data_IF_841149690709
#
_entry.id   IF_841149690709
#
_cell.length_a   1.000
_cell.length_b   1.000
_cell.length_c   1.000
_cell.angle_alpha   90.00
_cell.angle_beta   90.00
_cell.angle_gamma   90.00
#
_symmetry.space_group_name_H-M   'P 1'
#
loop_
_entity.id
_entity.type
_entity.pdbx_description
1 polymer ?
#
# COMPACT_ATOMS: atom_id res chain seq x y z
N UNK A 1 -12.59 -2.42 -0.90
CA UNK A 1 -10.81 -2.67 -1.05
C UNK A 1 -10.75 -0.97 -2.22
N UNK A 2 -9.59 -0.33 -1.96
CA UNK A 2 -9.24 1.02 -2.78
C UNK A 2 -7.72 1.03 -2.80
N UNK A 3 -7.08 1.74 -3.66
CA UNK A 3 -6.11 2.08 -3.64
C UNK A 3 -6.16 3.18 -3.44
N UNK A 4 -4.97 3.32 -2.96
CA UNK A 4 -4.25 5.04 -2.27
C UNK A 4 -2.93 5.57 -2.90
N UNK A 5 -2.59 6.39 -3.53
CA UNK A 5 -1.18 6.89 -4.10
C UNK A 5 -1.08 8.38 -4.06
N UNK A 6 0.44 8.66 -3.85
CA UNK A 6 0.78 9.84 -3.10
C UNK A 6 1.97 9.84 -4.33
N UNK A 7 1.34 10.94 -5.16
CA UNK A 7 2.71 10.87 -6.35
C UNK A 7 3.97 12.00 -6.07
N UNK A 8 3.39 12.77 -5.13
CA UNK A 8 4.99 12.93 -4.74
C UNK A 8 6.24 12.21 -4.15
N UNK A 9 5.65 11.36 -3.26
CA UNK A 9 6.82 10.14 -3.20
C UNK A 9 6.52 8.76 -4.08
N UNK A 10 5.92 8.80 -5.10
CA UNK A 10 5.50 7.53 -5.57
C UNK A 10 5.31 6.18 -5.27
N UNK A 11 4.43 6.23 -3.76
CA UNK A 11 3.87 5.82 -3.19
C UNK A 11 2.83 5.24 -3.11
N UNK A 12 2.44 3.74 -3.08
CA UNK A 12 1.03 3.18 -3.16
C UNK A 12 0.65 2.58 -2.26
N UNK A 13 -0.96 2.22 -1.88
CA UNK A 13 -1.56 1.70 -0.72
C UNK A 13 -2.46 0.93 -1.06
N UNK A 14 -2.71 -0.34 -1.31
CA UNK A 14 -3.74 -1.10 -1.58
C UNK A 14 -4.48 -1.99 -0.18
N UNK A 15 -5.79 -1.32 0.30
CA UNK A 15 -6.67 -1.79 1.21
C UNK A 15 -7.49 -3.00 0.91
N UNK A 16 -7.44 -3.56 1.48
CA UNK A 16 -8.54 -4.76 2.29
C UNK A 16 -9.56 -4.46 2.90
N UNK A 17 -9.32 -3.53 3.53
CA UNK A 17 -10.13 -3.19 4.70
C UNK A 17 -10.39 -1.72 4.51
N UNK A 18 -11.69 -1.19 5.34
CA UNK A 18 -11.99 -0.01 5.22
C UNK A 18 -10.76 1.17 5.81
N UNK A 19 -10.16 0.75 6.84
CA UNK A 19 -8.93 1.23 8.08
C UNK A 19 -8.44 0.42 8.51
N UNK A 20 -7.30 0.67 8.83
CA UNK A 20 -6.08 0.30 9.48
C UNK A 20 -5.87 0.88 10.28
N UNK A 21 -6.35 0.28 12.17
CA UNK A 21 -5.71 1.29 12.99
C UNK A 21 -4.23 0.68 13.06
N UNK A 22 -4.00 1.56 14.34
CA UNK A 22 -2.46 1.67 15.25
C UNK A 22 -2.60 0.44 15.53
N UNK A 23 -1.35 -0.56 15.74
CA UNK A 23 -1.15 -1.90 16.15
C UNK A 23 -1.66 -2.64 15.48
N UNK A 24 -2.56 -2.35 13.92
CA UNK A 24 -3.59 -3.95 13.45
C UNK A 24 -2.52 -4.44 12.59
N UNK A 25 -1.42 -4.25 12.00
CA UNK A 25 -0.14 -4.97 11.15
C UNK A 25 0.42 -5.43 12.40
N UNK A 26 0.67 -6.41 12.20
CA UNK A 26 1.10 -7.18 13.26
C UNK A 26 2.62 -7.91 12.76
N UNK A 27 2.33 -8.12 11.06
CA UNK A 27 3.57 -8.67 10.77
C UNK A 27 3.53 -8.31 9.00
N UNK A 28 5.22 -7.93 8.39
CA UNK A 28 5.11 -6.93 7.02
C UNK A 28 6.09 -8.39 6.90
N UNK A 29 5.61 -8.41 5.50
CA UNK A 29 6.51 -9.56 4.47
C UNK A 29 6.84 -9.00 2.91
N UNK A 30 7.88 -8.33 3.10
CA UNK A 30 8.93 -7.49 1.83
C UNK A 30 8.62 -8.77 0.94
N UNK A 31 8.32 -8.43 -0.43
CA UNK A 31 8.42 -9.15 -1.49
C UNK A 31 8.92 -8.32 -2.66
N UNK A 32 9.59 -8.73 -3.60
CA UNK A 32 10.53 -8.45 -4.38
C UNK A 32 9.71 -8.01 -5.68
N UNK A 33 10.06 -6.95 -6.46
CA UNK A 33 8.96 -6.48 -7.64
C UNK A 33 9.61 -7.09 -8.66
N UNK A 34 9.30 -8.06 -9.81
CA UNK A 34 9.51 -8.74 -10.92
C UNK A 34 10.66 -7.79 -11.59
N UNK A 35 10.19 -6.66 -11.85
CA UNK A 35 11.28 -5.59 -12.31
C UNK A 35 12.41 -4.99 -11.54
N UNK A 36 12.46 -5.92 -10.21
CA UNK A 36 13.82 -4.78 -9.45
C UNK A 36 13.61 -3.74 -9.23
N UNK A 37 12.91 -2.74 -9.87
CA UNK A 37 13.02 -1.12 -8.85
C UNK A 37 11.67 -1.57 -8.08
N UNK A 38 11.73 -0.57 -6.89
CA UNK A 38 10.62 -0.70 -5.88
C UNK A 38 10.61 -1.40 -4.98
N UNK A 39 9.02 -1.42 -4.38
CA UNK A 39 9.54 -2.67 -3.44
C UNK A 39 7.96 -2.58 -3.21
N UNK A 40 7.58 -4.08 -2.75
CA UNK A 40 5.74 -4.61 -2.60
C UNK A 40 6.52 -5.12 -0.98
N UNK A 41 5.55 -4.47 -0.04
CA UNK A 41 5.34 -5.30 1.30
C UNK A 41 3.64 -5.43 1.58
N UNK A 42 3.65 -6.87 2.58
CA UNK A 42 2.61 -7.18 2.59
C UNK A 42 2.48 -7.24 3.78
N UNK A 43 1.04 -6.44 4.56
CA UNK A 43 1.09 -5.78 5.71
C UNK A 43 -0.49 -7.01 6.31
N UNK A 44 0.54 -7.89 7.47
CA UNK A 44 -0.67 -9.09 7.86
C UNK A 44 -1.23 -8.73 9.22
N UNK A 45 -2.46 -8.81 10.02
CA UNK A 45 -2.72 -8.61 11.14
C UNK A 45 -2.51 -10.19 11.89
N UNK A 46 -2.69 -10.17 12.96
CA UNK A 46 -2.14 -10.76 14.03
C UNK A 46 -2.63 -12.68 13.62
N UNK A 47 -4.05 -12.63 13.30
CA UNK A 47 -4.78 -13.71 12.90
C UNK A 47 -4.10 -14.15 11.55
N UNK A 48 -2.97 -13.67 10.92
CA UNK A 48 -2.54 -13.81 9.33
C UNK A 48 -3.05 -13.49 8.08
N UNK A 49 -4.18 -12.80 8.76
CA UNK A 49 -4.84 -12.23 7.25
C UNK A 49 -4.08 -10.98 7.02
N UNK A 50 -4.74 -10.50 5.33
CA UNK A 50 -3.95 -9.87 4.92
C UNK A 50 -4.53 -8.74 4.98
N UNK A 51 -4.04 -7.38 5.15
CA UNK A 51 -4.58 -6.12 5.30
C UNK A 51 -4.74 -5.53 4.02
N UNK A 52 -3.36 -4.81 3.41
CA UNK A 52 -3.24 -4.86 2.69
C UNK A 52 -1.67 -4.77 2.10
N UNK A 53 -1.13 -4.40 0.83
CA UNK A 53 -0.11 -4.34 0.32
C UNK A 53 0.39 -3.22 0.11
N UNK A 54 1.28 -2.82 0.68
CA UNK A 54 1.93 -0.93 0.31
C UNK A 54 3.25 -1.42 -1.11
N UNK A 55 3.25 -0.30 -1.72
CA UNK A 55 4.40 -0.27 -3.12
C UNK A 55 5.00 0.76 -2.99
N UNK A 56 6.11 1.36 -3.05
CA UNK A 56 6.97 1.84 -3.00
C UNK A 56 7.62 2.14 -4.46
N UNK A 57 7.67 3.17 -4.89
CA UNK A 57 8.08 3.27 -6.69
C UNK A 57 7.44 2.58 -7.33
N UNK A 58 5.70 2.74 -6.61
CA UNK A 58 4.70 2.49 -7.48
C UNK A 58 4.53 2.51 -8.94
N UNK A 59 5.26 3.75 -9.89
CA UNK A 59 5.37 3.72 -10.86
C UNK A 59 5.95 2.29 -11.72
N UNK A 60 6.71 1.72 -11.28
CA UNK A 60 7.30 0.80 -11.58
C UNK A 60 6.88 -0.35 -11.25
N UNK A 61 6.23 -0.45 -10.54
CA UNK A 61 5.42 -1.62 -10.48
C UNK A 61 4.19 -2.12 -10.46
N UNK A 62 3.17 -1.02 -10.05
CA UNK A 62 1.64 -1.14 -11.02
C UNK A 62 1.59 -0.79 -12.31
N UNK A 63 0.73 -1.25 -12.94
CA UNK A 63 -0.03 -0.39 -14.12
C UNK A 63 -0.31 0.92 -13.99
N UNK A 64 0.16 1.94 -14.99
CA UNK A 64 -0.86 2.76 -15.15
C UNK A 64 -1.86 3.42 -15.27
N UNK A 65 -2.32 2.00 -15.53
CA UNK A 65 -4.22 2.36 -15.64
C UNK A 65 -4.46 2.18 -13.83
N UNK A 66 -3.88 1.12 -13.21
CA UNK A 66 -4.11 1.45 -11.76
C UNK A 66 -4.16 2.51 -11.01
N UNK A 67 -2.84 2.93 -11.08
CA UNK A 67 -2.96 4.59 -10.55
C UNK A 67 -3.66 5.80 -10.94
N UNK A 68 -4.23 5.52 -12.40
CA UNK A 68 -4.87 6.41 -12.48
C UNK A 68 -6.26 6.50 -11.85
N UNK A 69 -6.67 5.09 -11.49
CA UNK A 69 -8.22 5.00 -10.93
C UNK A 69 -7.81 5.00 -9.02
N UNK A 70 -6.71 5.24 -8.79
CA UNK A 70 -6.60 5.46 -7.19
C UNK A 70 -7.21 6.82 -6.49
N UNK A 71 -7.76 6.93 -5.96
CA UNK A 71 -8.31 7.93 -4.74
C UNK A 71 -6.97 8.27 -4.25
N UNK A 72 -7.45 9.72 -4.13
CA UNK A 72 -6.34 10.46 -3.36
C UNK A 72 -6.26 10.23 -2.28
N UNK A 73 -4.85 10.29 -1.19
CA UNK A 73 -5.06 10.36 0.24
C UNK A 73 -6.18 11.20 0.61
N UNK A 74 -6.76 10.66 2.12
CA UNK A 74 -7.66 11.93 2.30
C UNK A 74 -6.35 12.92 3.57
N UNK A 75 -6.99 13.53 3.93
CA UNK A 75 -6.12 14.37 4.83
C UNK A 75 -4.99 14.07 5.57
N UNK A 76 -5.32 12.81 5.96
CA UNK A 76 -4.51 12.20 7.13
C UNK A 76 -2.73 11.77 6.72
N UNK A 77 -2.78 11.99 4.71
CA UNK A 77 -2.34 11.29 4.23
C UNK A 77 -2.32 9.38 4.51
N UNK A 78 -2.86 9.29 3.27
CA UNK A 78 -3.87 7.61 4.01
C UNK A 78 -2.12 7.08 4.02
N UNK A 79 -1.18 6.88 3.93
CA UNK A 79 0.15 6.11 3.62
C UNK A 79 0.46 6.17 4.83
N UNK A 80 0.41 7.27 5.62
CA UNK A 80 0.97 7.36 6.99
C UNK A 80 0.49 7.28 7.90
N UNK A 81 -0.98 7.01 8.11
CA UNK A 81 -1.67 6.65 8.85
C UNK A 81 -1.62 5.44 9.50
N UNK A 82 -1.51 4.43 8.31
CA UNK A 82 -1.37 2.90 8.64
C UNK A 82 -0.14 2.33 9.60
N UNK A 83 0.77 3.36 9.91
CA UNK A 83 1.29 3.23 10.50
C UNK A 83 1.20 3.64 12.25
#
# INVERSE_FOLDING_TARGET
>A
MRLAYVASVDDAYIYFVDHIGDGAVSETYPCEPRGGDGSINLDFDASGRLLGIEVLGARSVLPAEALNKAEWPTTHGALGDKR
#
